data_IF_123625475808
#
_entry.id   IF_123625475808
#
_cell.length_a   1.000
_cell.length_b   1.000
_cell.length_c   1.000
_cell.angle_alpha   90.00
_cell.angle_beta   90.00
_cell.angle_gamma   90.00
#
_symmetry.space_group_name_H-M   'P 1'
#
loop_
_entity.id
_entity.type
_entity.pdbx_description
1 polymer ?
#
# COMPACT_ATOMS: atom_id res chain seq x y z
N UNK A 1 -43.51 -35.21 -5.20
CA UNK A 1 -42.10 -35.85 -4.96
C UNK A 1 -41.08 -35.87 -6.14
N UNK A 2 -40.25 -35.11 -5.83
CA UNK A 2 -39.00 -34.97 -6.06
C UNK A 2 -38.21 -33.72 -5.37
N UNK A 3 -38.65 -33.35 -4.12
CA UNK A 3 -37.62 -32.92 -3.39
C UNK A 3 -36.58 -33.60 -3.28
N UNK A 4 -34.94 -32.76 -3.42
CA UNK A 4 -33.73 -33.87 -2.85
C UNK A 4 -33.26 -34.52 -4.09
N UNK A 5 -32.59 -33.39 -4.68
CA UNK A 5 -31.22 -33.48 -5.58
C UNK A 5 -31.15 -32.29 -6.41
N UNK A 6 -30.25 -31.60 -5.93
CA UNK A 6 -28.32 -31.63 -5.35
C UNK A 6 -27.93 -30.59 -4.74
N UNK A 7 -28.18 -30.96 -3.49
CA UNK A 7 -27.56 -29.56 -2.69
C UNK A 7 -25.77 -30.79 -1.94
N UNK A 8 -25.15 -31.00 -3.40
CA UNK A 8 -23.97 -31.55 -3.28
C UNK A 8 -22.31 -30.74 -4.04
N UNK A 9 -22.44 -29.53 -4.04
CA UNK A 9 -21.22 -28.79 -4.44
C UNK A 9 -21.21 -27.80 -2.80
N UNK A 10 -20.62 -28.34 -2.19
CA UNK A 10 -20.51 -28.36 -0.45
C UNK A 10 -18.84 -28.16 -0.90
N UNK A 11 -18.07 -27.14 -0.47
CA UNK A 11 -16.49 -27.32 0.13
C UNK A 11 -15.77 -27.73 -1.28
N UNK A 12 -15.31 -26.82 -2.45
CA UNK A 12 -14.53 -26.58 -3.02
C UNK A 12 -13.43 -25.67 -1.92
N UNK A 13 -12.83 -26.12 -1.04
CA UNK A 13 -12.39 -24.62 0.01
C UNK A 13 -11.32 -24.83 -1.39
N UNK A 14 -11.17 -23.44 -1.51
CA UNK A 14 -9.97 -22.70 -2.07
C UNK A 14 -8.77 -23.08 -0.80
N UNK A 15 -7.56 -24.15 -1.13
CA UNK A 15 -6.19 -24.63 -0.84
C UNK A 15 -6.03 -23.08 -1.11
N UNK A 16 -5.35 -22.63 0.02
CA UNK A 16 -4.27 -21.32 -0.14
C UNK A 16 -3.22 -22.26 -0.14
N UNK A 17 -2.86 -22.17 -1.38
CA UNK A 17 -1.07 -22.69 -1.15
C UNK A 17 -0.14 -21.80 -1.21
N UNK A 18 -0.33 -21.73 0.33
CA UNK A 18 1.20 -20.73 0.80
C UNK A 18 2.43 -21.40 0.39
N UNK A 19 2.70 -21.39 -1.07
CA UNK A 19 3.66 -22.26 -1.44
C UNK A 19 4.61 -20.28 -0.70
N UNK A 20 6.29 -21.30 -0.13
CA UNK A 20 6.60 -19.89 0.19
C UNK A 20 7.24 -19.28 -0.75
N UNK A 21 7.74 -17.99 -0.64
CA UNK A 21 7.83 -16.98 -0.84
C UNK A 21 9.38 -17.62 -1.95
N UNK A 22 9.15 -17.42 -3.19
CA UNK A 22 10.04 -17.64 -3.74
C UNK A 22 9.83 -16.64 -5.17
N UNK A 23 11.00 -15.45 -5.48
CA UNK A 23 11.31 -14.38 -6.35
C UNK A 23 11.95 -15.59 -7.64
N UNK A 24 11.52 -16.13 -9.01
CA UNK A 24 11.78 -17.23 -9.57
C UNK A 24 11.37 -16.30 -11.02
N UNK A 25 12.02 -16.38 -12.10
CA UNK A 25 11.33 -16.10 -13.64
C UNK A 25 10.21 -16.15 -13.40
N UNK A 26 9.75 -17.22 -13.46
CA UNK A 26 7.96 -17.88 -13.39
C UNK A 26 6.87 -16.87 -12.36
N UNK A 27 7.90 -16.59 -11.23
CA UNK A 27 6.75 -15.88 -10.12
C UNK A 27 7.23 -13.89 -10.41
N UNK A 28 8.01 -13.59 -11.25
CA UNK A 28 8.63 -12.44 -10.93
C UNK A 28 7.62 -11.27 -10.99
N UNK A 29 6.70 -12.00 -12.99
CA UNK A 29 5.66 -10.97 -13.18
C UNK A 29 4.57 -10.72 -11.93
N UNK A 30 3.93 -11.43 -11.37
CA UNK A 30 3.19 -11.40 -10.00
C UNK A 30 3.58 -10.73 -9.12
N UNK A 31 5.01 -10.84 -8.37
CA UNK A 31 5.30 -10.21 -7.05
C UNK A 31 5.62 -8.70 -7.69
N UNK A 32 6.40 -8.65 -8.67
CA UNK A 32 6.70 -7.12 -9.45
C UNK A 32 5.30 -6.41 -9.24
N UNK A 33 3.97 -7.26 -9.92
CA UNK A 33 3.08 -6.13 -10.07
C UNK A 33 2.03 -6.38 -8.57
N UNK A 34 2.37 -7.02 -7.91
CA UNK A 34 1.30 -7.03 -6.61
C UNK A 34 2.58 -6.06 -5.45
N UNK A 35 3.78 -5.78 -5.33
CA UNK A 35 4.74 -5.05 -5.12
C UNK A 35 4.85 -3.51 -5.36
N UNK A 36 4.15 -3.49 -6.73
CA UNK A 36 4.30 -1.81 -7.28
C UNK A 36 3.08 -1.12 -6.81
N UNK A 37 3.73 0.43 -6.02
CA UNK A 37 3.01 1.39 -5.27
C UNK A 37 1.73 1.29 -6.01
N UNK A 38 0.29 1.50 -5.52
CA UNK A 38 -1.17 1.77 -6.26
C UNK A 38 -0.91 3.18 -6.34
N UNK A 39 -1.80 4.00 -7.29
CA UNK A 39 -2.36 5.62 -7.32
C UNK A 39 -2.78 5.66 -5.83
N UNK A 40 -2.84 4.96 -4.98
CA UNK A 40 -3.33 5.29 -3.58
C UNK A 40 -2.39 5.40 -2.77
N UNK A 41 -1.80 4.28 -2.76
CA UNK A 41 -0.08 3.88 -2.17
C UNK A 41 0.77 5.54 -2.04
N UNK A 42 0.69 6.14 -3.55
CA UNK A 42 1.06 7.04 -3.89
C UNK A 42 0.35 8.40 -3.98
N UNK A 43 -0.99 8.82 -2.85
CA UNK A 43 -1.56 9.62 -3.02
C UNK A 43 -0.81 10.96 -2.53
N UNK A 44 0.18 10.63 -1.17
CA UNK A 44 1.48 11.21 -0.57
C UNK A 44 1.68 12.17 -1.86
N UNK A 45 2.70 12.26 -2.72
CA UNK A 45 2.95 13.09 -3.34
C UNK A 45 2.20 14.26 -4.44
N UNK A 46 1.39 13.31 -4.61
CA UNK A 46 0.24 14.97 -5.27
C UNK A 46 -0.01 15.99 -4.01
N UNK A 47 0.59 16.27 -3.25
CA UNK A 47 0.70 17.26 -1.74
C UNK A 47 1.35 18.15 -2.86
N UNK A 48 1.09 19.37 -2.74
CA UNK A 48 2.19 20.43 -3.08
C UNK A 48 3.23 20.53 -1.92
N UNK A 49 3.94 19.61 -1.23
CA UNK A 49 4.88 19.82 0.51
C UNK A 49 6.26 20.95 0.21
N UNK A 50 6.11 21.56 1.13
CA UNK A 50 6.75 22.60 1.44
C UNK A 50 8.40 22.15 1.76
N UNK A 51 9.30 22.61 1.23
CA UNK A 51 10.52 21.44 1.70
C UNK A 51 11.04 22.28 3.25
N UNK A 52 11.02 23.50 3.57
CA UNK A 52 11.22 24.42 4.54
C UNK A 52 10.01 24.57 5.79
N UNK A 53 10.59 23.89 6.49
CA UNK A 53 9.85 24.07 7.90
C UNK A 53 8.93 25.82 8.11
N UNK A 54 10.45 26.56 8.36
CA UNK A 54 10.03 28.14 8.37
C UNK A 54 8.85 28.20 7.09
N UNK A 55 8.64 28.52 6.06
CA UNK A 55 7.80 28.39 4.87
C UNK A 55 6.73 27.63 5.66
N UNK A 56 6.69 26.73 5.88
CA UNK A 56 5.44 25.92 6.00
C UNK A 56 4.80 26.25 6.82
N UNK A 57 5.50 26.81 8.55
CA UNK A 57 4.92 27.30 9.21
C UNK A 57 4.02 28.78 9.47
N UNK A 58 5.06 30.02 8.25
CA UNK A 58 4.25 31.53 7.84
C UNK A 58 3.40 30.86 7.12
N UNK A 59 2.86 29.90 5.98
CA UNK A 59 1.66 29.82 5.57
C UNK A 59 0.36 28.98 6.12
N UNK A 60 0.78 28.43 7.18
CA UNK A 60 -0.26 27.58 8.42
C UNK A 60 -0.65 28.58 9.33
N UNK A 61 -0.07 29.68 9.23
CA UNK A 61 -0.19 30.91 10.05
C UNK A 61 -1.44 31.90 9.41
N UNK A 62 -0.58 32.02 8.27
CA UNK A 62 -1.06 33.50 7.32
C UNK A 62 -2.56 32.66 6.95
N UNK A 63 -2.76 31.39 7.03
CA UNK A 63 -3.75 30.31 6.55
C UNK A 63 -5.55 30.12 7.92
N UNK A 64 -4.43 30.27 8.76
CA UNK A 64 -5.38 29.80 10.13
C UNK A 64 -5.57 28.57 9.86
N UNK A 65 -4.70 27.43 9.44
CA UNK A 65 -4.58 26.22 8.61
C UNK A 65 -3.69 25.24 9.89
N UNK A 66 -3.70 24.14 10.61
CA UNK A 66 -2.76 23.29 11.08
C UNK A 66 -2.17 22.89 10.33
N UNK A 67 -0.72 23.02 10.57
CA UNK A 67 0.24 22.42 9.68
C UNK A 67 1.16 20.60 10.17
N UNK A 68 0.99 20.07 8.66
CA UNK A 68 1.36 18.65 8.55
C UNK A 68 2.69 18.86 8.98
N UNK A 69 3.32 18.20 10.19
CA UNK A 69 4.94 18.13 9.64
C UNK A 69 5.19 16.64 8.97
N UNK A 70 5.62 16.36 7.93
CA UNK A 70 6.50 15.23 7.37
C UNK A 70 7.88 15.09 7.62
N UNK A 71 8.62 14.47 8.38
CA UNK A 71 9.77 14.45 8.64
C UNK A 71 10.32 13.02 8.69
N UNK A 72 11.08 12.41 8.22
CA UNK A 72 11.75 10.91 8.33
C UNK A 72 12.80 10.89 9.28
N UNK A 73 12.12 10.12 10.39
CA UNK A 73 13.05 9.47 11.81
C UNK A 73 14.24 8.83 10.56
N UNK A 74 15.22 9.05 10.60
CA UNK A 74 16.13 7.81 10.01
C UNK A 74 17.18 8.29 8.84
N UNK A 75 18.31 7.87 8.07
CA UNK A 75 19.02 8.15 7.42
C UNK A 75 18.30 7.38 6.13
N UNK A 76 17.88 8.07 5.47
CA UNK A 76 17.28 7.89 3.77
C UNK A 76 17.24 6.48 3.26
N UNK A 77 18.70 6.12 3.28
CA UNK A 77 19.05 4.95 3.00
C UNK A 77 19.11 3.63 3.90
N UNK A 78 18.42 4.12 5.04
CA UNK A 78 19.03 2.69 6.55
C UNK A 78 20.82 2.43 6.75
N UNK A 79 21.18 3.47 6.11
CA UNK A 79 22.65 2.64 6.81
C UNK A 79 22.87 3.37 8.14
N UNK A 80 23.10 2.53 8.97
CA UNK A 80 23.85 2.54 9.88
C UNK A 80 25.25 1.50 10.42
#
# INVERSE_FOLDING_TARGET
MKKLLLVFLVFSGCKVFKEPFSLTEKTYQMWRDFIKPTESDLAWTRIQWRTSFQEGLMEAEAKQKPMLLWAMNGHPLGCT
#
